data_IF_116259471898
#
_entry.id   IF_116259471898
#
_cell.length_a   1.000
_cell.length_b   1.000
_cell.length_c   1.000
_cell.angle_alpha   90.00
_cell.angle_beta   90.00
_cell.angle_gamma   90.00
#
_symmetry.space_group_name_H-M   'P 1'
#
loop_
_entity.id
_entity.type
_entity.pdbx_description
1 polymer ?
#
# COMPACT_ATOMS: atom_id res chain seq x y z
N UNK A 1 -12.48 38.51 -2.33
CA UNK A 1 -12.49 37.23 -2.94
C UNK A 1 -11.62 36.58 -2.28
N UNK A 2 -11.62 35.23 -1.13
CA UNK A 2 -10.95 34.93 -0.21
C UNK A 2 -10.38 33.56 -1.61
N UNK A 3 -9.39 33.36 -1.92
CA UNK A 3 -8.68 32.54 -2.15
C UNK A 3 -8.23 31.37 -1.37
N UNK A 4 -9.26 29.96 -1.34
CA UNK A 4 -9.29 29.03 -0.60
C UNK A 4 -8.11 28.47 -0.47
N UNK A 5 -7.47 28.02 0.27
CA UNK A 5 -5.80 27.16 0.80
C UNK A 5 -5.71 25.77 -0.03
N UNK A 6 -7.23 25.16 -0.28
CA UNK A 6 -7.50 23.75 -0.93
C UNK A 6 -7.01 23.45 -1.77
N UNK A 7 -5.68 23.48 -2.76
CA UNK A 7 -5.52 22.57 -4.18
C UNK A 7 -6.37 21.76 -4.36
N UNK A 8 -6.97 21.20 -5.77
CA UNK A 8 -7.66 20.40 -5.91
C UNK A 8 -7.10 18.37 -4.98
N UNK A 9 -8.52 18.34 -4.70
CA UNK A 9 -8.38 16.88 -4.24
C UNK A 9 -7.91 15.82 -4.93
N UNK A 10 -6.46 15.52 -4.49
CA UNK A 10 -6.11 14.10 -5.41
C UNK A 10 -6.98 13.00 -5.64
N UNK A 11 -7.33 13.18 -6.74
CA UNK A 11 -8.36 12.13 -7.27
C UNK A 11 -7.96 10.40 -6.61
N UNK A 12 -8.33 10.23 -5.56
CA UNK A 12 -8.03 9.16 -4.55
C UNK A 12 -9.15 7.94 -5.47
N UNK A 13 -9.44 7.48 -6.59
CA UNK A 13 -10.33 6.82 -7.09
C UNK A 13 -9.28 5.32 -7.43
N UNK A 14 -10.01 4.05 -6.35
CA UNK A 14 -9.38 3.37 -6.16
C UNK A 14 -9.43 2.50 -7.57
N UNK A 15 -8.40 2.11 -8.01
CA UNK A 15 -7.98 1.00 -9.48
C UNK A 15 -8.31 0.01 -8.91
N UNK A 16 -9.18 -0.57 -10.13
CA UNK A 16 -9.32 -2.32 -9.50
C UNK A 16 -8.43 -3.12 -10.40
N UNK A 17 -7.41 -3.77 -10.12
CA UNK A 17 -6.83 -4.50 -10.92
C UNK A 17 -6.97 -6.11 -10.72
N UNK A 18 -7.18 -6.99 -11.86
CA UNK A 18 -6.91 -8.09 -11.96
C UNK A 18 -5.51 -9.01 -12.15
N UNK A 19 -4.65 -9.85 -11.02
CA UNK A 19 -4.03 -10.49 -11.24
C UNK A 19 -3.74 -11.79 -10.80
N UNK A 20 -3.13 -12.44 -12.37
CA UNK A 20 -2.65 -13.75 -11.51
C UNK A 20 -1.31 -14.18 -10.88
N UNK A 21 -1.99 -15.10 -10.15
CA UNK A 21 -0.20 -15.56 -8.84
C UNK A 21 0.36 -17.11 -9.59
N UNK A 22 1.42 -17.38 -9.76
CA UNK A 22 1.72 -18.58 -9.56
C UNK A 22 1.48 -19.46 -8.31
N UNK A 23 0.88 -20.51 -8.26
CA UNK A 23 0.02 -21.24 -7.62
C UNK A 23 1.05 -21.58 -5.89
N UNK A 24 2.79 -21.68 -6.28
CA UNK A 24 3.37 -21.33 -5.28
C UNK A 24 3.32 -20.17 -4.39
N UNK A 25 2.76 -18.74 -5.13
CA UNK A 25 2.70 -17.61 -4.10
C UNK A 25 1.73 -17.69 -3.41
N UNK A 26 0.81 -18.33 -3.88
CA UNK A 26 -0.84 -18.54 -3.75
C UNK A 26 -0.73 -19.05 -1.98
N UNK A 27 -0.11 -20.12 -1.99
CA UNK A 27 0.33 -21.31 -0.91
C UNK A 27 1.25 -20.44 0.03
N UNK A 28 2.53 -19.77 0.06
CA UNK A 28 3.24 -19.03 0.60
C UNK A 28 2.12 -17.68 1.03
N UNK A 29 1.10 -17.08 0.25
CA UNK A 29 0.22 -15.99 1.04
C UNK A 29 -0.50 -16.67 2.08
N UNK A 30 -1.20 -17.93 2.00
CA UNK A 30 -2.49 -18.51 2.70
C UNK A 30 -0.91 -18.86 4.08
N UNK A 31 -0.13 -19.19 4.20
CA UNK A 31 0.85 -19.86 5.21
C UNK A 31 0.76 -18.30 5.89
N UNK A 32 1.56 -17.42 5.19
CA UNK A 32 1.85 -15.83 5.55
C UNK A 32 0.63 -15.56 6.17
N UNK A 33 -0.73 -15.72 6.18
CA UNK A 33 -2.11 -15.31 6.67
C UNK A 33 -2.02 -15.74 7.81
N UNK A 34 -2.20 -17.67 7.86
CA UNK A 34 -1.90 -18.49 8.90
C UNK A 34 -1.21 -17.90 10.19
N UNK A 35 0.13 -17.42 9.94
CA UNK A 35 0.69 -17.36 10.70
C UNK A 35 0.54 -15.71 11.22
N UNK A 36 0.36 -15.31 10.68
CA UNK A 36 0.36 -13.39 11.13
C UNK A 36 -1.06 -13.94 12.20
N UNK A 37 -2.49 -14.20 11.95
CA UNK A 37 -3.27 -14.79 12.53
C UNK A 37 -2.95 -15.20 13.79
N UNK A 38 -1.86 -16.39 13.61
CA UNK A 38 -1.46 -16.98 15.03
C UNK A 38 -0.87 -15.59 16.16
N UNK A 39 0.11 -14.71 15.67
CA UNK A 39 1.07 -14.50 15.86
C UNK A 39 -0.11 -13.03 16.56
N UNK A 40 -1.07 -11.99 15.75
CA UNK A 40 -1.75 -10.91 16.53
C UNK A 40 -2.90 -11.72 16.88
N UNK A 41 -3.39 -12.70 16.86
CA UNK A 41 -4.69 -12.92 17.73
C UNK A 41 -6.00 -12.38 16.82
N UNK A 42 -5.66 -12.13 15.50
CA UNK A 42 -6.69 -11.41 14.43
C UNK A 42 -6.78 -12.37 13.47
N UNK A 43 -7.73 -12.93 12.85
CA UNK A 43 -8.03 -13.16 11.61
C UNK A 43 -7.76 -12.32 10.63
N UNK A 44 -7.15 -12.65 9.72
CA UNK A 44 -6.09 -11.72 8.47
C UNK A 44 -7.04 -12.29 7.35
N UNK A 45 -7.84 -13.06 7.42
CA UNK A 45 -9.28 -13.06 6.20
C UNK A 45 -8.51 -13.86 4.89
N UNK A 46 -9.27 -13.58 3.26
CA UNK A 46 -9.05 -13.59 2.43
C UNK A 46 -6.91 -13.76 2.48
N UNK A 47 -6.15 -14.30 1.70
CA UNK A 47 -5.25 -14.22 1.75
C UNK A 47 -4.93 -12.95 0.58
N UNK A 48 -4.94 -12.79 -0.40
CA UNK A 48 -5.62 -11.49 -1.28
C UNK A 48 -5.36 -10.49 -0.61
N UNK A 49 -5.85 -10.30 0.72
CA UNK A 49 -6.01 -8.91 1.70
C UNK A 49 -4.58 -8.55 1.87
N UNK A 50 -3.42 -9.30 1.78
CA UNK A 50 -2.22 -9.54 2.04
C UNK A 50 -1.23 -8.59 1.13
N UNK A 51 -2.06 -8.51 -0.15
CA UNK A 51 -1.01 -8.07 -1.24
C UNK A 51 -0.54 -6.76 -1.03
N UNK A 52 -1.75 -5.97 -1.42
CA UNK A 52 -1.61 -4.32 -0.87
C UNK A 52 -0.73 -3.79 -0.03
N UNK A 53 -1.05 -4.35 1.31
CA UNK A 53 -0.23 -3.95 2.84
C UNK A 53 1.30 -4.00 1.91
N UNK A 54 1.75 -5.64 1.78
CA UNK A 54 2.76 -6.41 1.22
C UNK A 54 3.41 -4.71 0.64
N UNK A 55 2.94 -5.06 -1.02
CA UNK A 55 3.07 -3.83 -2.00
C UNK A 55 3.90 -2.28 -1.68
N UNK A 56 2.96 -2.10 -0.32
CA UNK A 56 2.81 -0.77 0.02
C UNK A 56 4.05 -0.74 0.58
N UNK A 57 4.33 -1.54 1.86
CA UNK A 57 5.49 -1.56 2.73
C UNK A 57 6.46 -1.63 1.71
N UNK A 58 6.22 -2.58 0.77
CA UNK A 58 7.88 -2.55 -0.16
C UNK A 58 8.37 -1.05 -0.82
N UNK A 59 7.52 -0.70 -1.21
CA UNK A 59 7.39 0.39 -1.80
C UNK A 59 8.07 1.70 -1.02
N UNK A 60 7.75 1.75 0.27
CA UNK A 60 8.22 2.56 0.98
C UNK A 60 9.16 2.13 1.60
N UNK A 61 9.88 1.05 1.81
CA UNK A 61 11.26 0.73 2.34
C UNK A 61 11.85 0.78 1.39
N UNK A 62 11.91 0.36 -0.15
CA UNK A 62 12.79 0.25 -0.91
C UNK A 62 13.59 1.87 -1.32
N UNK A 63 15.09 2.31 -0.92
CA UNK A 63 15.20 2.82 -1.09
C UNK A 63 16.01 3.31 -2.61
N UNK A 64 15.93 2.30 -3.05
CA UNK A 64 16.61 2.29 -4.61
C UNK A 64 15.47 2.96 -5.51
N UNK A 65 14.05 2.89 -5.31
CA UNK A 65 13.04 3.17 -5.63
C UNK A 65 12.74 4.76 -5.26
N UNK A 66 12.85 5.03 -4.39
CA UNK A 66 12.76 6.12 -3.59
C UNK A 66 13.83 7.26 -3.97
N UNK A 67 15.20 6.80 -4.46
CA UNK A 67 16.15 7.76 -5.18
C UNK A 67 15.50 7.87 -6.21
N UNK A 68 15.20 6.82 -7.25
CA UNK A 68 15.54 6.80 -8.86
C UNK A 68 13.84 7.69 -8.80
N UNK A 69 12.70 7.77 -8.01
CA UNK A 69 11.46 8.06 -7.87
C UNK A 69 11.67 9.87 -7.43
N UNK A 70 12.53 10.36 -6.80
CA UNK A 70 13.30 11.87 -6.73
C UNK A 70 13.66 12.39 -8.05
N UNK A 71 14.45 11.40 -8.55
CA UNK A 71 15.62 11.54 -9.47
C UNK A 71 14.67 11.89 -11.11
N UNK A 72 13.48 11.54 -11.19
CA UNK A 72 12.28 11.37 -12.32
C UNK A 72 11.45 12.13 -12.01
N UNK A 73 11.31 13.33 -11.03
CA UNK A 73 10.71 14.56 -11.43
C UNK A 73 8.95 13.82 -10.84
N UNK A 74 8.78 12.58 -10.76
CA UNK A 74 7.51 11.96 -10.46
C UNK A 74 7.07 13.03 -9.38
N UNK A 75 6.54 14.25 -8.87
CA UNK A 75 6.06 14.90 -8.03
C UNK A 75 4.99 13.82 -6.95
N UNK A 76 5.46 12.93 -5.61
CA UNK A 76 4.36 12.49 -5.16
C UNK A 76 3.46 13.37 -4.17
N UNK A 77 2.23 13.08 -4.19
CA UNK A 77 1.61 13.77 -2.61
C UNK A 77 1.99 13.21 -1.36
N UNK A 78 1.83 14.39 -0.54
CA UNK A 78 2.42 13.70 0.88
C UNK A 78 2.09 12.73 1.73
N UNK A 79 2.58 12.41 2.23
CA UNK A 79 1.80 11.24 3.32
C UNK A 79 0.35 11.96 4.18
N UNK A 80 -0.90 12.05 4.36
CA UNK A 80 -1.64 12.54 4.82
C UNK A 80 -0.94 12.00 6.50
N UNK A 81 -0.62 12.90 7.48
CA UNK A 81 -0.37 12.90 8.53
C UNK A 81 -1.91 12.77 9.14
N UNK A 82 -2.25 11.99 9.67
CA UNK A 82 -3.26 11.20 10.40
C UNK A 82 -2.89 11.65 11.76
N UNK A 83 -2.60 12.99 12.25
CA UNK A 83 -2.55 13.23 13.89
C UNK A 83 -3.99 13.12 15.06
N UNK A 84 -4.13 12.24 15.11
CA UNK A 84 -5.14 12.23 16.32
C UNK A 84 -5.43 13.27 16.89
N UNK A 85 -6.00 14.20 17.25
CA UNK A 85 -7.08 15.07 18.60
C UNK A 85 -8.46 14.45 19.08
#
# INVERSE_FOLDING_TARGET
MQKLKLGPLVDDKPIKLTVVLPASVHRDLVDYAEILARATGKPVGPPAKLIVPMIERFMATDRGFAKARRSSGSVQPAPSTASGR
#
